data_IF_069311443344
#
_entry.id   IF_069311443344
#
_cell.length_a   1.000
_cell.length_b   1.000
_cell.length_c   1.000
_cell.angle_alpha   90.00
_cell.angle_beta   90.00
_cell.angle_gamma   90.00
#
_symmetry.space_group_name_H-M   'P 1'
#
loop_
_entity.id
_entity.type
_entity.pdbx_description
1 polymer ?
#
# COMPACT_ATOMS: atom_id res chain seq x y z
N UNK A 1 1.84 -20.70 -1.94
CA UNK A 1 2.89 -20.76 -1.45
C UNK A 1 3.56 -22.00 -1.09
N UNK A 2 4.90 -22.69 -1.62
CA UNK A 2 5.25 -24.19 -1.39
C UNK A 2 5.86 -24.07 -0.26
N UNK A 3 5.41 -25.35 0.87
CA UNK A 3 5.61 -25.48 1.77
C UNK A 3 7.53 -25.16 2.13
N UNK A 4 8.21 -25.62 1.28
CA UNK A 4 10.24 -25.02 1.34
C UNK A 4 10.36 -23.93 1.47
N UNK A 5 9.54 -22.76 0.90
CA UNK A 5 9.07 -21.35 0.82
C UNK A 5 8.87 -20.73 1.78
N UNK A 6 7.46 -21.30 2.29
CA UNK A 6 6.56 -20.68 3.92
C UNK A 6 6.63 -22.25 4.86
N UNK A 7 7.10 -22.64 5.51
CA UNK A 7 6.53 -24.04 6.14
C UNK A 7 5.33 -23.67 6.73
N UNK A 8 5.16 -22.64 7.64
CA UNK A 8 4.25 -22.04 8.17
C UNK A 8 3.45 -20.83 7.57
N UNK A 9 2.53 -21.05 6.34
CA UNK A 9 2.05 -20.07 6.11
C UNK A 9 0.58 -19.36 6.22
N UNK A 10 0.44 -19.89 6.90
CA UNK A 10 -0.68 -19.32 7.90
C UNK A 10 -0.62 -18.26 9.02
N UNK A 11 0.56 -18.37 9.34
CA UNK A 11 1.19 -17.59 10.39
C UNK A 11 1.95 -16.47 9.64
N UNK A 12 1.31 -15.05 9.96
CA UNK A 12 2.30 -14.29 9.51
C UNK A 12 3.61 -13.92 9.79
N UNK A 13 4.65 -14.36 9.24
CA UNK A 13 6.23 -13.89 10.21
C UNK A 13 6.66 -13.27 9.22
N UNK A 14 6.96 -11.74 8.75
CA UNK A 14 8.29 -11.30 8.00
C UNK A 14 9.37 -11.40 7.74
N UNK A 15 9.65 -12.38 9.20
CA UNK A 15 11.45 -12.35 9.10
C UNK A 15 12.01 -13.52 7.86
N UNK A 16 10.92 -14.16 7.83
CA UNK A 16 10.89 -15.01 6.26
C UNK A 16 11.20 -14.58 5.35
N UNK A 17 11.15 -12.76 5.03
CA UNK A 17 11.70 -12.60 3.88
C UNK A 17 13.21 -11.75 4.37
N UNK A 18 14.08 -11.92 5.69
CA UNK A 18 14.55 -10.79 5.83
C UNK A 18 16.37 -11.05 4.97
N UNK A 19 16.64 -12.36 4.43
CA UNK A 19 17.60 -11.84 4.01
C UNK A 19 17.46 -12.21 1.77
N UNK A 20 15.84 -11.58 1.79
CA UNK A 20 15.29 -11.59 0.22
C UNK A 20 15.45 -9.90 0.00
N UNK A 21 16.61 -9.43 -0.60
CA UNK A 21 16.55 -8.73 -1.34
C UNK A 21 15.70 -8.34 -2.67
N UNK A 22 15.02 -8.86 -3.21
CA UNK A 22 14.46 -9.00 -4.07
C UNK A 22 13.17 -8.01 -4.28
N UNK A 23 13.63 -7.22 -5.58
CA UNK A 23 12.28 -6.15 -5.89
C UNK A 23 11.09 -6.95 -5.94
N UNK A 24 9.75 -6.76 -6.06
CA UNK A 24 8.44 -7.86 -6.40
C UNK A 24 8.61 -8.24 -7.62
N UNK A 25 9.12 -7.29 -8.56
CA UNK A 25 9.31 -7.45 -10.04
C UNK A 25 10.51 -8.47 -10.20
N UNK A 26 11.47 -8.51 -9.34
CA UNK A 26 12.30 -9.13 -9.73
C UNK A 26 11.88 -11.01 -8.78
N UNK A 27 11.25 -11.26 -8.32
CA UNK A 27 10.45 -12.00 -7.43
C UNK A 27 9.43 -12.68 -8.32
N UNK A 28 8.96 -11.87 -9.14
CA UNK A 28 7.85 -12.68 -10.40
C UNK A 28 8.42 -13.01 -10.95
N UNK A 29 9.57 -12.54 -11.43
CA UNK A 29 9.82 -12.91 -13.17
C UNK A 29 11.58 -13.54 -13.23
N UNK A 30 11.76 -13.91 -11.51
CA UNK A 30 12.66 -15.12 -11.31
C UNK A 30 12.25 -16.89 -10.99
N UNK A 31 12.98 -17.39 -10.32
CA UNK A 31 12.55 -18.23 -9.55
C UNK A 31 11.16 -18.83 -9.08
N UNK A 32 10.18 -19.30 -9.55
CA UNK A 32 8.55 -19.56 -9.32
C UNK A 32 8.88 -20.12 -7.52
N UNK A 33 10.10 -21.07 -7.54
CA UNK A 33 9.98 -21.53 -6.04
C UNK A 33 10.43 -20.60 -4.88
N UNK A 34 11.26 -19.39 -5.57
CA UNK A 34 11.49 -18.01 -4.58
C UNK A 34 10.86 -16.92 -4.31
N UNK A 35 9.95 -17.11 -5.31
CA UNK A 35 8.88 -16.11 -5.72
C UNK A 35 7.84 -15.83 -4.28
N UNK A 36 7.88 -14.65 -3.73
CA UNK A 36 7.07 -13.83 -2.31
C UNK A 36 5.54 -13.62 -2.67
N UNK A 37 4.98 -13.49 -3.81
CA UNK A 37 4.11 -13.42 -4.18
C UNK A 37 2.90 -13.72 -5.39
N UNK A 38 2.08 -14.18 -5.38
CA UNK A 38 1.13 -14.81 -6.79
C UNK A 38 0.42 -13.73 -7.14
N UNK A 39 0.06 -12.99 -6.35
CA UNK A 39 -1.28 -11.71 -6.77
C UNK A 39 -0.63 -10.92 -8.19
N UNK A 40 0.33 -10.68 -8.55
CA UNK A 40 0.74 -9.61 -9.54
C UNK A 40 0.86 -10.82 -11.08
N UNK A 41 0.46 -11.45 -11.05
CA UNK A 41 0.28 -12.74 -12.58
C UNK A 41 1.75 -13.34 -12.51
N UNK A 42 1.99 -13.77 -13.60
CA UNK A 42 3.31 -14.22 -14.71
C UNK A 42 2.87 -13.36 -15.57
N UNK A 43 4.24 -13.66 -16.19
CA UNK A 43 4.37 -13.84 -18.03
C UNK A 43 3.83 -12.49 -18.81
N UNK A 44 3.30 -12.95 -19.84
CA UNK A 44 2.38 -11.78 -20.34
C UNK A 44 1.50 -11.37 -19.82
N UNK A 45 0.82 -11.39 -18.44
CA UNK A 45 -0.21 -10.90 -17.98
C UNK A 45 -0.03 -10.40 -16.16
N UNK A 46 1.40 -9.99 -16.23
CA UNK A 46 2.22 -9.53 -15.22
C UNK A 46 1.29 -8.06 -15.18
N UNK A 47 1.17 -8.02 -13.61
CA UNK A 47 0.31 -6.61 -13.45
C UNK A 47 1.44 -5.58 -13.96
N UNK A 48 0.97 -4.71 -15.11
CA UNK A 48 1.53 -3.41 -15.23
C UNK A 48 2.21 -2.50 -14.16
N UNK A 49 1.58 -2.08 -13.14
CA UNK A 49 1.48 -1.32 -11.51
C UNK A 49 2.44 -1.80 -10.89
N UNK A 50 3.01 -3.12 -11.34
CA UNK A 50 3.86 -3.40 -9.89
C UNK A 50 4.84 -2.84 -9.28
N UNK A 51 5.91 -2.05 -10.08
CA UNK A 51 6.58 -1.04 -9.70
C UNK A 51 5.72 -0.14 -8.74
N UNK A 52 4.74 0.73 -9.00
CA UNK A 52 4.35 2.03 -8.75
C UNK A 52 3.73 1.21 -7.03
N UNK A 53 2.89 0.05 -7.29
CA UNK A 53 2.65 -1.03 -6.03
C UNK A 53 3.86 -0.79 -4.56
N UNK A 54 4.43 -1.69 -5.64
CA UNK A 54 6.36 -1.51 -4.64
C UNK A 54 6.04 -0.33 -3.64
N UNK A 55 6.49 0.39 -4.17
CA UNK A 55 6.96 2.11 -3.81
C UNK A 55 6.03 2.75 -3.02
N UNK A 56 4.45 2.39 -3.83
CA UNK A 56 3.61 3.26 -2.98
C UNK A 56 2.83 2.58 -1.61
N UNK A 57 3.20 1.10 -1.50
CA UNK A 57 2.62 0.28 -0.38
C UNK A 57 3.97 0.52 0.75
N UNK A 58 5.25 0.68 0.13
CA UNK A 58 6.46 0.94 1.13
C UNK A 58 6.07 1.82 2.11
N UNK A 59 6.07 3.26 1.30
CA UNK A 59 5.97 4.63 1.45
C UNK A 59 4.74 4.60 2.54
N UNK A 60 3.23 3.98 1.97
CA UNK A 60 1.96 4.15 2.49
C UNK A 60 1.71 3.93 3.94
N UNK A 61 2.55 2.36 3.66
CA UNK A 61 2.58 1.37 5.22
C UNK A 61 3.71 1.78 5.94
N UNK A 62 4.95 2.56 5.86
CA UNK A 62 6.09 3.31 6.49
C UNK A 62 5.44 4.54 6.94
N UNK A 63 4.58 4.87 6.53
CA UNK A 63 3.81 6.64 7.10
C UNK A 63 2.49 6.15 8.22
N UNK A 64 2.29 4.86 8.36
CA UNK A 64 1.29 4.65 9.37
C UNK A 64 1.76 4.29 10.91
N UNK A 65 3.25 3.52 11.25
CA UNK A 65 3.91 3.74 12.42
C UNK A 65 4.47 4.88 12.42
N UNK A 66 4.80 5.72 11.53
CA UNK A 66 5.75 7.26 11.70
C UNK A 66 4.54 7.74 12.72
N UNK A 67 2.95 7.98 11.94
CA UNK A 67 1.89 8.90 12.55
C UNK A 67 1.65 8.40 13.58
N UNK A 68 1.67 6.94 14.32
CA UNK A 68 0.57 6.30 14.48
C UNK A 68 0.55 5.18 15.44
N UNK A 69 0.47 4.85 16.73
CA UNK A 69 0.55 4.14 17.46
C UNK A 69 -0.92 3.48 17.05
N UNK A 70 -0.83 2.00 16.12
CA UNK A 70 -2.45 1.14 15.69
C UNK A 70 -2.44 0.04 16.94
N UNK A 71 -3.65 -0.01 17.65
CA UNK A 71 -3.97 -0.75 18.56
C UNK A 71 -5.71 -1.83 18.33
N UNK A 72 -5.74 -2.55 18.24
CA UNK A 72 -6.67 -3.33 18.31
C UNK A 72 -7.85 -2.67 19.02
N UNK A 73 -9.21 -2.40 18.60
CA UNK A 73 -10.32 -2.25 19.42
C UNK A 73 -10.53 -3.02 20.74
N UNK A 74 -11.12 -2.71 21.44
CA UNK A 74 -11.12 -3.43 22.79
C UNK A 74 -13.30 -3.78 22.85
N UNK A 75 -13.07 -4.97 23.28
CA UNK A 75 -15.01 -5.28 23.84
C UNK A 75 -15.21 -4.20 24.69
N UNK A 76 -16.19 -4.26 25.29
CA UNK A 76 -17.03 -3.65 26.51
C UNK A 76 -16.87 -4.31 28.20
N UNK A 77 -15.52 -5.78 27.97
CA UNK A 77 -15.32 -6.36 28.95
C UNK A 77 -13.70 -5.59 28.54
N UNK A 78 -13.00 -4.57 28.15
CA UNK A 78 -11.80 -3.96 27.74
C UNK A 78 -10.62 -5.48 27.33
N UNK A 79 -11.37 -6.57 26.24
CA UNK A 79 -10.78 -7.21 26.00
C UNK A 79 -10.67 -7.41 24.59
N UNK A 80 -9.12 -7.28 24.00
CA UNK A 80 -8.61 -7.29 22.87
C UNK A 80 -9.63 -7.99 21.20
N UNK A 81 -10.52 -7.25 20.47
CA UNK A 81 -11.10 -7.61 19.39
C UNK A 81 -9.82 -8.61 18.55
N UNK A 82 -10.05 -9.62 17.77
CA UNK A 82 -8.77 -9.73 16.98
C UNK A 82 -9.27 -9.39 15.68
N UNK A 83 -8.29 -9.28 14.68
CA UNK A 83 -9.25 -8.76 13.09
C UNK A 83 -9.54 -10.18 12.43
N UNK A 84 -10.56 -10.62 12.30
CA UNK A 84 -11.25 -11.64 11.32
C UNK A 84 -10.54 -11.96 10.14
N UNK A 85 -9.26 -12.30 10.32
CA UNK A 85 -8.72 -12.27 9.04
C UNK A 85 -8.98 -13.42 8.09
N UNK A 86 -10.22 -14.49 8.54
CA UNK A 86 -10.46 -15.51 7.67
C UNK A 86 -11.65 -15.10 7.21
N UNK A 87 -12.70 -13.97 7.43
CA UNK A 87 -13.49 -13.41 6.74
C UNK A 87 -13.04 -12.44 5.48
N UNK A 88 -12.90 -12.89 4.73
CA UNK A 88 -13.07 -12.57 3.61
C UNK A 88 -14.26 -12.09 2.62
N UNK A 89 -13.76 -10.98 1.93
CA UNK A 89 -14.63 -10.34 1.43
C UNK A 89 -14.36 -9.96 -0.41
N UNK A 90 -15.61 -10.51 -1.05
CA UNK A 90 -15.22 -10.33 -2.87
C UNK A 90 -14.54 -8.90 -3.14
N UNK A 91 -13.76 -8.68 -4.50
CA UNK A 91 -13.57 -7.52 -4.87
C UNK A 91 -12.70 -7.60 -6.12
N UNK A 92 -11.91 -6.76 -6.39
CA UNK A 92 -10.54 -6.93 -7.72
C UNK A 92 -9.84 -8.00 -7.25
N UNK A 93 -9.64 -7.54 -5.71
CA UNK A 93 -8.31 -8.76 -4.79
C UNK A 93 -9.63 -9.03 -3.46
N UNK A 94 -8.93 -10.23 -3.10
CA UNK A 94 -10.07 -10.52 -2.01
C UNK A 94 -9.26 -9.88 -0.59
N UNK A 95 -10.35 -9.64 0.28
CA UNK A 95 -9.56 -8.62 1.48
C UNK A 95 -10.44 -9.10 2.37
N UNK A 96 -9.79 -8.76 3.92
CA UNK A 96 -10.64 -9.08 5.07
C UNK A 96 -11.86 -8.02 4.81
N UNK A 97 -13.02 -8.68 6.30
CA UNK A 97 -14.17 -7.24 6.14
C UNK A 97 -13.38 -6.54 6.89
N UNK A 98 -14.14 -5.33 6.49
CA UNK A 98 -13.58 -3.90 7.39
C UNK A 98 -13.62 -4.57 8.98
N UNK A 99 -12.55 -4.11 9.63
CA UNK A 99 -12.20 -4.12 11.07
C UNK A 99 -11.94 -2.96 11.71
N UNK A 100 -13.06 -2.16 12.85
CA UNK A 100 -12.70 -1.17 13.52
C UNK A 100 -11.03 -1.21 14.18
N UNK A 101 -10.15 -0.54 13.80
CA UNK A 101 -8.65 -0.27 14.23
C UNK A 101 -8.70 1.09 15.54
N UNK A 102 -7.87 0.86 16.25
CA UNK A 102 -7.75 2.14 16.97
C UNK A 102 -6.52 2.73 16.90
N UNK A 103 -6.20 3.79 15.90
CA UNK A 103 -5.12 4.74 15.49
C UNK A 103 -5.25 5.95 16.69
N UNK A 104 -3.68 5.93 17.52
CA UNK A 104 -3.66 6.97 18.08
C UNK A 104 -2.36 8.19 18.00
N UNK A 105 -2.56 9.12 17.79
CA UNK A 105 -1.29 9.54 17.44
C UNK A 105 0.48 9.68 18.07
N UNK A 106 1.11 9.75 17.46
CA UNK A 106 2.50 9.49 18.14
C UNK A 106 2.94 10.51 18.99
N UNK A 107 2.71 12.02 18.41
CA UNK A 107 3.15 12.67 18.73
C UNK A 107 2.44 14.09 18.12
N UNK A 108 1.78 14.89 18.91
CA UNK A 108 1.26 16.50 18.25
C UNK A 108 2.28 17.26 17.10
N UNK A 109 2.85 17.08 17.10
CA UNK A 109 4.51 17.36 16.04
C UNK A 109 3.73 17.05 14.90
N UNK A 110 4.09 15.49 14.87
CA UNK A 110 3.67 14.40 13.33
C UNK A 110 2.45 14.73 12.82
N UNK A 111 0.93 14.83 13.64
CA UNK A 111 -0.17 15.02 13.56
C UNK A 111 0.03 16.28 12.83
N UNK A 112 0.58 17.24 13.33
CA UNK A 112 0.57 18.29 12.66
C UNK A 112 1.40 18.40 11.19
N UNK A 113 2.65 17.87 10.41
CA UNK A 113 2.31 17.48 9.64
C UNK A 113 1.89 16.96 8.93
N UNK A 114 0.87 15.94 9.12
CA UNK A 114 -0.01 15.21 8.59
C UNK A 114 -0.87 16.10 8.10
N UNK A 115 -1.80 16.84 9.13
CA UNK A 115 -2.43 17.49 8.50
C UNK A 115 -2.26 18.91 7.47
N UNK A 116 -1.06 19.29 8.02
CA UNK A 116 -0.83 20.59 7.01
C UNK A 116 -0.44 19.78 5.57
N UNK A 117 0.17 18.63 5.40
CA UNK A 117 0.06 17.59 4.18
C UNK A 117 -1.18 18.15 3.47
N UNK A 118 -2.30 17.00 4.39
CA UNK A 118 -3.61 17.36 4.24
C UNK A 118 -4.39 18.32 3.23
N UNK A 119 -4.17 19.56 4.41
CA UNK A 119 -4.51 20.96 3.55
C UNK A 119 -4.19 21.06 2.73
N UNK A 120 -2.91 21.31 2.34
CA UNK A 120 -1.49 21.62 1.61
C UNK A 120 -2.46 20.87 0.00
N UNK A 121 -3.12 19.33 0.08
CA UNK A 121 -3.51 18.56 -0.95
C UNK A 121 -4.85 18.85 -1.37
N UNK A 122 -5.66 18.83 0.10
CA UNK A 122 -7.16 19.30 -0.23
C UNK A 122 -7.24 20.38 -1.03
N UNK A 123 -6.66 21.93 -1.10
CA UNK A 123 -6.66 22.86 -2.13
C UNK A 123 -6.47 22.43 -3.44
N UNK A 124 -5.87 21.09 -3.93
CA UNK A 124 -5.53 20.94 -5.37
C UNK A 124 -6.43 19.67 -5.61
N UNK A 125 -7.44 19.43 -5.06
CA UNK A 125 -8.59 18.35 -5.43
C UNK A 125 -9.71 18.88 -5.35
N UNK A 126 -10.45 18.22 -7.06
CA UNK A 126 -11.54 18.79 -7.21
C UNK A 126 -12.72 18.32 -6.00
N UNK A 127 -13.48 19.29 -5.64
CA UNK A 127 -13.99 19.36 -4.34
C UNK A 127 -15.31 17.90 -4.20
N UNK A 128 -15.77 17.38 -5.34
CA UNK A 128 -16.86 16.47 -6.06
C UNK A 128 -16.08 15.14 -5.93
N UNK A 129 -15.16 15.26 -6.84
CA UNK A 129 -14.67 13.88 -7.61
C UNK A 129 -13.81 13.78 -6.37
N UNK A 130 -12.82 14.36 -5.76
CA UNK A 130 -11.88 14.43 -5.02
C UNK A 130 -10.16 14.16 -5.94
N UNK A 131 -10.36 13.68 -7.33
CA UNK A 131 -9.52 13.78 -8.20
C UNK A 131 -8.68 15.51 -8.37
N UNK A 132 -7.57 14.83 -8.88
CA UNK A 132 -6.17 16.60 -8.95
C UNK A 132 -7.26 16.96 -10.03
N UNK A 133 -7.45 18.42 -9.52
CA UNK A 133 -7.78 20.01 -10.38
C UNK A 133 -7.22 19.84 -10.94
N UNK A 134 -5.57 19.89 -11.39
CA UNK A 134 -4.62 20.18 -12.54
C UNK A 134 -3.91 18.86 -12.16
N UNK A 135 -3.08 18.75 -13.31
CA UNK A 135 -1.90 17.75 -12.99
C UNK A 135 -0.62 18.87 -12.36
N UNK A 136 -0.47 18.22 -12.07
CA UNK A 136 0.70 18.44 -10.94
C UNK A 136 2.26 19.19 -12.29
N UNK A 137 2.69 20.27 -11.67
CA UNK A 137 4.07 20.98 -12.54
C UNK A 137 4.85 19.38 -12.30
N UNK A 138 5.78 19.17 -12.90
CA UNK A 138 6.98 18.29 -13.36
C UNK A 138 6.44 16.29 -13.02
N UNK A 139 4.86 15.91 -13.21
CA UNK A 139 4.79 14.56 -13.26
C UNK A 139 5.06 14.31 -14.77
N UNK A 140 5.34 12.99 -15.00
CA UNK A 140 5.14 12.82 -16.69
C UNK A 140 4.07 12.44 -17.37
N UNK A 141 3.06 13.01 -16.65
CA UNK A 141 1.79 12.96 -17.54
C UNK A 141 1.54 14.47 -17.59
N UNK A 142 2.01 15.69 -17.62
CA UNK A 142 2.16 17.19 -17.80
C UNK A 142 2.09 16.77 -19.63
N UNK A 143 1.17 17.36 -19.85
CA UNK A 143 0.74 17.36 -21.63
C UNK A 143 1.64 17.99 -22.18
N UNK A 144 2.70 16.85 -23.26
CA UNK A 144 3.13 16.81 -24.30
C UNK A 144 3.14 18.03 -25.29
N UNK A 145 3.97 19.20 -25.09
CA UNK A 145 3.20 20.00 -25.78
C UNK A 145 4.52 20.62 -27.11
N UNK A 146 3.72 20.03 -28.04
CA UNK A 146 4.89 20.02 -29.20
C UNK A 146 5.48 21.39 -29.51
N UNK A 147 6.58 21.50 -30.05
CA UNK A 147 7.52 23.14 -30.52
C UNK A 147 6.61 23.25 -31.51
N UNK A 148 6.08 24.66 -31.62
CA UNK A 148 5.66 24.97 -32.94
C UNK A 148 6.58 25.15 -33.64
N UNK A 149 6.73 24.32 -34.48
CA UNK A 149 7.43 24.47 -35.68
C UNK A 149 6.96 25.98 -36.75
N UNK A 150 8.13 26.80 -36.37
CA UNK A 150 7.95 28.32 -37.28
C UNK A 150 7.83 27.79 -38.59
N UNK A 151 6.70 27.89 -39.67
CA UNK A 151 7.15 27.84 -41.05
C UNK A 151 7.27 29.04 -41.95
#
# INVERSE_FOLDING_TARGET
MGAERSPDPRRFNPDRFADDETTLYQSVTGDSKKRDTFTFGAVRRLCPGIHITERSFFLGISRLPWGFNVSKVLDNQRQSIPPPIDDLVGGVIAQPRDYPAKFTPMSPGRIKVVRNAVKEFDARLDPETEQWSKVLEGMAFSTWTPEKTEG
#
